data_IF_049884732880
#
_entry.id   IF_049884732880
#
_cell.length_a   1.000
_cell.length_b   1.000
_cell.length_c   1.000
_cell.angle_alpha   90.00
_cell.angle_beta   90.00
_cell.angle_gamma   90.00
#
_symmetry.space_group_name_H-M   'P 1'
#
loop_
_entity.id
_entity.type
_entity.pdbx_description
1 polymer ?
#
# COMPACT_ATOMS: atom_id res chain seq x y z
N UNK A 1 56.01 -10.20 -48.05
CA UNK A 1 55.11 -10.44 -47.13
C UNK A 1 55.06 -8.88 -46.29
N UNK A 2 54.33 -8.11 -46.07
CA UNK A 2 54.38 -6.85 -45.31
C UNK A 2 53.29 -7.40 -44.24
N UNK A 3 53.29 -7.81 -43.10
CA UNK A 3 52.40 -7.93 -41.98
C UNK A 3 51.81 -6.26 -41.50
N UNK A 4 50.33 -6.12 -41.62
CA UNK A 4 49.73 -5.46 -40.73
C UNK A 4 49.32 -5.27 -39.58
N UNK A 5 49.86 -4.68 -38.68
CA UNK A 5 48.90 -4.75 -37.27
C UNK A 5 48.28 -3.77 -37.27
N UNK A 6 46.85 -4.47 -36.93
CA UNK A 6 45.66 -3.44 -36.72
C UNK A 6 45.33 -3.01 -35.08
N UNK A 7 45.24 -2.00 -35.11
CA UNK A 7 45.50 -1.58 -33.24
C UNK A 7 43.67 -1.31 -33.28
N UNK A 8 43.28 -2.19 -32.39
CA UNK A 8 41.89 -2.54 -31.85
C UNK A 8 42.00 -1.31 -30.91
N UNK A 9 41.20 0.08 -30.79
CA UNK A 9 41.00 0.73 -30.06
C UNK A 9 39.69 0.49 -29.19
N UNK A 10 39.93 -0.09 -27.95
CA UNK A 10 38.65 -0.69 -27.20
C UNK A 10 38.18 0.49 -26.48
N UNK A 11 37.00 0.85 -26.88
CA UNK A 11 35.95 2.07 -26.88
C UNK A 11 35.26 1.99 -25.03
N UNK A 12 36.09 2.25 -24.49
CA UNK A 12 35.32 2.38 -22.80
C UNK A 12 33.93 3.50 -23.01
N UNK A 13 32.86 2.26 -23.05
CA UNK A 13 31.54 2.63 -22.78
C UNK A 13 31.00 3.53 -20.87
N UNK A 14 31.16 4.56 -21.12
CA UNK A 14 31.12 5.30 -19.68
C UNK A 14 29.46 5.23 -19.82
N UNK A 15 29.15 4.21 -18.75
CA UNK A 15 27.46 4.16 -18.56
C UNK A 15 27.49 5.23 -16.91
N UNK A 16 26.83 5.49 -17.21
CA UNK A 16 25.98 7.12 -16.61
C UNK A 16 25.63 6.12 -15.30
N UNK A 17 26.06 6.33 -14.28
CA UNK A 17 25.24 5.94 -12.81
C UNK A 17 24.63 6.71 -12.61
N UNK A 18 22.82 6.90 -12.45
CA UNK A 18 22.13 7.71 -12.40
C UNK A 18 22.30 7.88 -10.68
N UNK A 19 23.18 8.75 -10.36
CA UNK A 19 23.01 9.03 -8.71
C UNK A 19 21.74 9.13 -8.38
N UNK A 20 20.98 8.68 -7.30
CA UNK A 20 19.86 9.44 -6.49
C UNK A 20 20.36 10.60 -5.54
N UNK A 21 19.70 11.74 -5.68
CA UNK A 21 20.00 13.08 -4.96
C UNK A 21 20.18 12.92 -3.74
N UNK A 22 20.70 13.32 -3.05
CA UNK A 22 20.95 13.81 -1.31
C UNK A 22 19.50 13.93 -0.89
N UNK A 23 19.35 14.59 -1.96
CA UNK A 23 17.80 15.64 -0.92
C UNK A 23 17.01 15.15 -1.61
N UNK A 24 16.29 14.12 -2.97
CA UNK A 24 15.47 12.83 -2.62
C UNK A 24 15.59 11.95 -1.63
N UNK A 25 16.53 11.44 -1.13
CA UNK A 25 16.50 10.60 -0.76
C UNK A 25 15.84 11.17 0.88
N UNK A 26 16.74 12.35 1.55
CA UNK A 26 16.23 13.19 2.57
C UNK A 26 14.61 13.14 2.70
N UNK A 27 13.96 13.29 1.51
CA UNK A 27 12.74 13.63 1.30
C UNK A 27 12.35 12.48 1.32
N UNK A 28 12.34 11.56 0.90
CA UNK A 28 12.10 9.78 1.07
C UNK A 28 11.45 9.70 2.50
N UNK A 29 12.76 9.89 3.22
CA UNK A 29 13.47 9.76 4.57
C UNK A 29 12.21 10.42 5.63
N UNK A 30 12.34 11.96 5.08
CA UNK A 30 10.98 12.53 5.77
C UNK A 30 9.43 12.53 5.73
N UNK A 31 9.59 11.74 4.71
CA UNK A 31 7.78 11.03 4.04
C UNK A 31 7.79 9.93 5.12
N UNK A 32 8.84 8.65 5.56
CA UNK A 32 8.78 7.84 5.96
C UNK A 32 8.82 8.06 7.83
N UNK A 33 9.49 8.86 7.70
CA UNK A 33 9.15 8.97 9.18
C UNK A 33 7.93 9.95 9.92
N UNK A 34 6.94 10.26 9.05
CA UNK A 34 5.88 11.32 9.14
C UNK A 34 4.54 9.81 8.96
N UNK A 35 4.90 9.11 8.16
CA UNK A 35 4.10 7.66 8.39
C UNK A 35 4.58 6.67 9.46
N UNK A 36 5.85 6.59 9.81
CA UNK A 36 5.96 5.81 10.81
C UNK A 36 5.19 6.77 12.21
N UNK A 37 5.27 8.10 12.66
CA UNK A 37 4.01 8.97 13.45
C UNK A 37 2.55 8.77 13.39
N UNK A 38 1.90 8.62 11.95
CA UNK A 38 0.78 8.48 12.21
C UNK A 38 0.39 7.20 11.36
N UNK A 39 0.81 6.41 11.41
CA UNK A 39 0.34 5.24 10.31
C UNK A 39 -0.41 4.19 11.19
N UNK A 40 0.39 4.30 12.54
CA UNK A 40 -0.11 2.97 13.30
C UNK A 40 -1.55 3.54 14.14
N UNK A 41 -2.71 2.91 14.50
CA UNK A 41 -3.51 2.68 15.32
C UNK A 41 -4.73 2.02 14.76
N UNK A 42 -6.21 1.98 15.58
CA UNK A 42 -7.40 1.41 15.00
C UNK A 42 -8.59 2.23 14.82
N UNK A 43 -8.88 2.31 13.40
CA UNK A 43 -9.38 2.92 12.48
C UNK A 43 -10.56 2.60 12.19
N UNK A 44 -11.99 3.35 11.84
CA UNK A 44 -13.29 3.18 11.22
C UNK A 44 -13.10 4.36 10.25
N UNK A 45 -14.89 3.77 9.15
CA UNK A 45 -15.26 4.92 9.03
C UNK A 45 -17.05 4.90 9.45
N UNK A 46 -16.94 4.79 10.66
CA UNK A 46 -18.62 5.05 10.71
C UNK A 46 -19.28 6.11 10.67
N UNK A 47 -18.86 7.31 11.39
CA UNK A 47 -19.18 8.62 10.63
C UNK A 47 -19.69 8.58 9.30
N UNK A 48 -18.63 8.45 8.48
CA UNK A 48 -18.57 8.10 7.02
C UNK A 48 -19.66 7.13 6.16
N UNK A 49 -20.15 5.84 7.01
CA UNK A 49 -21.54 4.90 6.81
C UNK A 49 -22.81 5.39 7.64
N UNK A 50 -22.21 5.71 8.60
CA UNK A 50 -23.55 6.92 9.00
C UNK A 50 -24.09 7.74 8.14
N UNK A 51 -23.21 8.71 7.88
CA UNK A 51 -24.13 10.16 7.10
C UNK A 51 -24.52 9.44 5.38
N UNK A 52 -23.80 8.34 4.59
CA UNK A 52 -23.83 8.02 3.65
C UNK A 52 -26.10 6.98 3.86
N UNK A 53 -25.77 6.53 4.88
CA UNK A 53 -27.29 5.50 5.50
C UNK A 53 -28.08 6.33 5.30
N UNK A 54 -28.14 7.48 6.59
CA UNK A 54 -29.01 8.97 6.71
C UNK A 54 -29.47 10.04 5.96
N UNK A 55 -28.55 9.49 4.34
CA UNK A 55 -28.70 10.37 2.99
C UNK A 55 -29.33 9.92 2.24
N UNK A 56 -30.91 9.95 1.63
CA UNK A 56 -30.67 9.90 0.45
C UNK A 56 -30.87 9.89 -0.51
N UNK A 57 -29.67 10.82 -0.73
CA UNK A 57 -29.22 11.34 -1.84
C UNK A 57 -27.93 10.54 -2.54
N UNK A 58 -27.38 10.10 -1.77
CA UNK A 58 -26.14 8.88 -2.11
C UNK A 58 -26.97 7.81 -2.53
N UNK A 59 -26.66 7.30 -4.07
CA UNK A 59 -27.06 6.05 -4.65
C UNK A 59 -26.53 4.90 -3.83
N UNK A 60 -27.64 4.04 -3.62
CA UNK A 60 -26.75 2.90 -2.80
C UNK A 60 -25.66 2.07 -3.37
N UNK A 61 -25.05 2.34 -4.36
CA UNK A 61 -23.89 1.13 -5.05
C UNK A 61 -23.23 2.28 -4.40
N UNK A 62 -23.22 3.88 -4.41
CA UNK A 62 -21.66 4.48 -3.74
C UNK A 62 -21.94 4.90 -1.99
N UNK A 63 -22.64 4.15 -1.47
CA UNK A 63 -22.65 4.30 0.09
C UNK A 63 -21.30 3.72 1.07
N UNK A 64 -20.71 4.03 1.62
CA UNK A 64 -19.65 3.52 2.09
C UNK A 64 -20.06 2.38 3.11
N UNK A 65 -19.35 0.90 2.86
CA UNK A 65 -19.83 0.40 3.92
C UNK A 65 -18.71 0.67 5.02
N UNK A 66 -19.38 -0.06 6.32
CA UNK A 66 -18.66 0.30 7.24
C UNK A 66 -17.14 -0.73 7.60
N UNK A 67 -16.01 0.07 7.91
CA UNK A 67 -15.13 -1.27 7.64
C UNK A 67 -13.78 -0.67 8.90
N UNK A 68 -13.55 -1.33 9.20
CA UNK A 68 -12.44 -1.45 10.38
C UNK A 68 -11.04 -1.93 10.26
N UNK A 69 -10.28 -1.21 10.85
CA UNK A 69 -8.85 -1.55 10.65
C UNK A 69 -8.34 -1.39 11.68
N UNK A 70 -7.16 -1.95 11.79
CA UNK A 70 -6.03 -2.27 12.72
C UNK A 70 -4.66 -2.15 11.87
N UNK A 71 -3.94 -0.93 12.41
CA UNK A 71 -2.24 -1.12 11.73
C UNK A 71 -1.67 -0.94 13.55
N UNK A 72 -0.67 -1.93 13.18
CA UNK A 72 0.34 -2.15 14.04
C UNK A 72 1.76 -2.02 13.60
N UNK A 73 2.91 -1.25 14.33
CA UNK A 73 4.42 -1.53 14.07
C UNK A 73 4.73 -3.00 14.29
N UNK A 74 5.35 -3.64 13.27
CA UNK A 74 6.07 -4.78 13.46
C UNK A 74 7.59 -4.30 14.49
N UNK A 75 7.44 -5.02 15.30
CA UNK A 75 8.55 -4.72 16.60
C UNK A 75 9.60 -5.55 16.02
N UNK A 76 9.75 -6.40 15.58
CA UNK A 76 11.18 -7.49 14.69
C UNK A 76 11.10 -7.12 13.48
N UNK A 77 12.93 -7.06 13.64
CA UNK A 77 13.11 -8.06 11.69
C UNK A 77 12.56 -9.01 11.29
N UNK A 78 12.16 -8.63 10.12
CA UNK A 78 12.09 -10.36 9.33
C UNK A 78 13.07 -10.19 8.39
N UNK A 79 13.88 -11.01 8.14
CA UNK A 79 15.06 -11.15 7.28
C UNK A 79 14.41 -11.09 6.18
N UNK A 80 13.74 -12.05 5.52
CA UNK A 80 13.29 -11.71 4.36
C UNK A 80 12.24 -10.61 3.55
N UNK A 81 12.18 -10.02 4.52
CA UNK A 81 11.43 -8.67 4.35
C UNK A 81 11.75 -7.07 4.54
N UNK A 82 12.60 -6.31 3.89
CA UNK A 82 13.21 -5.10 4.27
C UNK A 82 12.09 -4.41 4.82
N UNK A 83 12.49 -2.85 5.35
CA UNK A 83 11.66 -1.73 5.43
C UNK A 83 11.13 -1.67 6.50
N UNK A 84 10.36 -0.27 6.38
CA UNK A 84 8.64 -0.31 7.41
C UNK A 84 8.47 -1.15 7.53
N UNK A 85 7.75 -2.14 8.64
CA UNK A 85 6.84 -2.37 8.41
C UNK A 85 5.39 -2.45 9.90
N UNK A 86 4.42 -2.60 8.83
CA UNK A 86 2.93 -2.62 9.66
C UNK A 86 2.25 -3.74 9.77
N UNK A 87 2.19 -4.33 10.63
CA UNK A 87 1.38 -5.28 10.65
C UNK A 87 -0.40 -4.69 9.84
N UNK A 88 -0.79 -5.70 9.53
CA UNK A 88 -2.35 -5.16 9.20
C UNK A 88 -3.53 -5.88 9.21
N UNK A 89 -4.50 -5.60 9.53
CA UNK A 89 -5.73 -6.30 9.69
C UNK A 89 -7.06 -5.56 9.78
N UNK A 90 -8.27 -6.23 9.12
CA UNK A 90 -9.09 -5.75 9.26
C UNK A 90 -10.31 -6.85 9.26
N UNK A 91 -11.40 -6.55 10.60
CA UNK A 91 -12.38 -7.21 10.78
C UNK A 91 -13.96 -6.63 10.92
N UNK A 92 -14.78 -7.81 10.66
CA UNK A 92 -16.38 -6.63 10.42
C UNK A 92 -17.12 -6.16 11.31
N UNK A 93 -15.84 -6.30 12.58
CA UNK A 93 -17.10 -5.15 13.66
C UNK A 93 -15.77 -4.75 14.83
N UNK A 94 -14.75 -4.24 14.18
CA UNK A 94 -13.96 -3.94 14.80
C UNK A 94 -12.94 -4.64 16.27
N UNK A 95 -13.34 -5.64 16.26
CA UNK A 95 -12.83 -7.16 17.45
C UNK A 95 -11.46 -7.97 16.69
N UNK A 96 -10.93 -8.51 17.43
CA UNK A 96 -9.93 -9.00 17.38
C UNK A 96 -10.28 -10.34 17.07
N UNK A 97 -11.63 -11.00 17.10
CA UNK A 97 -11.88 -12.15 17.32
C UNK A 97 -11.27 -12.87 16.09
N UNK A 98 -10.67 -13.98 16.04
CA UNK A 98 -10.65 -14.55 15.06
C UNK A 98 -11.42 -15.18 13.87
N UNK A 99 -13.00 -15.33 14.36
CA UNK A 99 -14.00 -15.51 13.47
C UNK A 99 -14.49 -14.24 12.74
N UNK A 100 -14.26 -13.19 13.14
CA UNK A 100 -14.30 -11.85 12.55
C UNK A 100 -13.24 -11.28 11.33
N UNK A 101 -11.97 -11.47 11.74
CA UNK A 101 -11.16 -11.09 10.84
C UNK A 101 -10.98 -11.70 9.30
N UNK A 102 -11.41 -10.74 8.55
CA UNK A 102 -11.32 -10.98 6.73
C UNK A 102 -10.26 -10.72 5.97
N UNK A 103 -8.78 -10.00 6.61
CA UNK A 103 -8.18 -9.68 6.20
C UNK A 103 -6.82 -9.91 7.05
N UNK A 104 -5.45 -9.93 6.56
CA UNK A 104 -4.33 -9.61 7.66
C UNK A 104 -3.53 -9.60 6.63
N UNK A 105 -2.26 -8.57 6.79
CA UNK A 105 -1.36 -9.21 6.40
C UNK A 105 -0.34 -7.95 6.81
N UNK A 106 0.93 -7.69 5.75
CA UNK A 106 1.53 -6.20 6.25
C UNK A 106 1.80 -5.37 5.25
N UNK A 107 2.03 -4.05 6.00
CA UNK A 107 2.52 -2.85 5.01
C UNK A 107 3.52 -2.78 5.06
N UNK A 108 4.34 -2.27 4.06
CA UNK A 108 5.45 -2.72 3.65
C UNK A 108 5.95 -1.28 3.77
N UNK A 109 6.87 -0.21 3.71
CA UNK A 109 7.11 0.54 3.48
C UNK A 109 8.74 0.80 3.02
N UNK A 110 9.46 1.42 1.77
CA UNK A 110 10.25 1.23 1.21
C UNK A 110 10.79 2.85 0.80
N UNK A 111 11.58 3.17 1.03
CA UNK A 111 13.28 4.45 0.51
C UNK A 111 12.83 3.85 -0.43
N UNK A 112 12.43 4.95 -1.74
CA UNK A 112 12.23 4.52 -3.16
C UNK A 112 13.31 5.86 -3.77
N UNK A 113 13.60 5.93 -5.07
CA UNK A 113 14.52 6.98 -5.50
C UNK A 113 13.49 8.17 -5.90
N UNK A 114 13.88 9.53 -6.03
CA UNK A 114 12.99 10.94 -6.34
C UNK A 114 12.07 11.17 -5.44
N UNK A 115 12.60 10.94 -3.75
CA UNK A 115 11.42 11.72 -3.03
C UNK A 115 10.71 10.85 -2.43
N UNK A 116 10.34 9.19 -3.13
CA UNK A 116 9.04 8.54 -2.83
C UNK A 116 9.52 7.77 -1.98
N UNK A 117 8.52 7.13 -0.96
CA UNK A 117 7.95 6.33 0.02
C UNK A 117 7.53 5.30 -0.99
N UNK A 118 7.74 4.06 -1.22
CA UNK A 118 6.92 3.27 -1.96
C UNK A 118 6.08 2.30 -0.94
N UNK A 119 5.28 2.13 -0.81
CA UNK A 119 4.40 1.33 0.13
C UNK A 119 3.57 0.35 -0.66
N UNK A 120 3.49 -1.26 -0.13
CA UNK A 120 3.72 -2.29 -0.46
C UNK A 120 2.60 -3.06 0.62
N UNK A 121 1.77 -3.71 -0.54
CA UNK A 121 0.46 -4.68 0.89
C UNK A 121 1.21 -6.42 0.45
N UNK A 122 1.52 -6.71 1.48
CA UNK A 122 1.80 -8.54 1.76
C UNK A 122 1.03 -9.29 2.31
N UNK A 123 -0.16 -9.76 1.53
CA UNK A 123 -1.30 -10.35 2.11
C UNK A 123 -0.51 -11.95 2.33
N UNK A 124 -0.61 -12.06 3.65
CA UNK A 124 -0.56 -13.81 4.09
C UNK A 124 -1.52 -14.58 2.87
N UNK A 125 -0.84 -15.89 2.71
CA UNK A 125 -1.01 -16.82 1.59
C UNK A 125 -2.45 -17.69 2.96
N UNK A 126 -1.50 -17.74 3.69
CA UNK A 126 -2.78 -18.80 5.09
C UNK A 126 -2.92 -17.31 6.38
N UNK A 127 -4.15 -17.02 5.54
CA UNK A 127 -4.88 -15.55 6.35
C UNK A 127 -5.03 -16.61 8.04
N UNK A 128 -5.42 -17.67 8.18
CA UNK A 128 -5.79 -18.17 9.50
C UNK A 128 -4.72 -18.61 10.52
N UNK A 129 -3.44 -18.67 10.30
CA UNK A 129 -2.26 -18.54 10.85
C UNK A 129 -2.00 -17.59 11.29
N UNK A 130 -2.06 -16.78 10.29
CA UNK A 130 -1.77 -14.91 10.82
C UNK A 130 -2.63 -14.15 11.77
N UNK A 131 -3.92 -14.86 11.75
CA UNK A 131 -5.05 -13.66 12.62
C UNK A 131 -4.10 -13.28 13.83
N UNK A 132 -4.08 -11.95 14.48
CA UNK A 132 -3.44 -11.51 15.49
C UNK A 132 -2.69 -11.70 15.75
N UNK A 133 -1.26 -11.74 14.64
CA UNK A 133 -0.14 -12.10 14.78
C UNK A 133 0.95 -11.00 15.53
N UNK A 134 0.08 -9.85 15.51
CA UNK A 134 0.74 -8.41 16.03
C UNK A 134 1.08 -8.52 17.77
N UNK A 135 0.00 -9.40 18.34
CA UNK A 135 0.13 -9.96 19.63
C UNK A 135 1.55 -10.71 19.98
N UNK A 136 2.16 -11.41 19.39
CA UNK A 136 2.85 -12.20 19.66
C UNK A 136 4.02 -11.76 17.99
N UNK A 137 4.60 -10.58 18.04
CA UNK A 137 5.74 -10.52 16.51
C UNK A 137 6.68 -11.31 16.37
N UNK A 138 7.32 -12.13 17.57
CA UNK A 138 8.41 -12.95 17.33
C UNK A 138 8.03 -14.09 16.11
N UNK A 139 6.62 -14.24 15.86
CA UNK A 139 5.85 -15.26 14.95
C UNK A 139 6.14 -14.86 13.97
N UNK A 140 6.90 -13.10 13.41
CA UNK A 140 6.67 -12.85 12.38
C UNK A 140 7.82 -12.93 11.62
N UNK A 141 9.07 -13.32 12.98
CA UNK A 141 10.40 -12.99 12.34
C UNK A 141 10.85 -14.20 11.26
N UNK A 142 9.79 -15.38 11.29
CA UNK A 142 10.51 -16.84 10.52
C UNK A 142 10.04 -16.31 9.18
N UNK A 143 9.03 -15.35 8.92
CA UNK A 143 8.34 -14.85 7.53
C UNK A 143 8.84 -15.11 6.52
N UNK A 144 8.53 -15.53 5.60
CA UNK A 144 9.45 -15.36 4.12
C UNK A 144 8.45 -14.83 3.08
N UNK A 145 9.29 -14.43 1.74
CA UNK A 145 8.12 -14.28 0.72
C UNK A 145 7.52 -15.13 -0.01
N UNK A 146 7.57 -16.55 0.12
CA UNK A 146 6.44 -17.46 -0.10
C UNK A 146 5.46 -17.29 0.26
N UNK A 147 5.38 -16.97 1.76
CA UNK A 147 4.32 -17.11 2.34
C UNK A 147 3.43 -15.76 2.05
N UNK A 148 3.72 -14.81 1.36
CA UNK A 148 3.41 -13.64 1.30
C UNK A 148 2.76 -13.50 -0.18
N UNK A 149 1.85 -13.14 -0.33
CA UNK A 149 1.16 -12.37 -1.97
C UNK A 149 1.74 -10.94 -1.73
N UNK A 150 1.81 -10.77 -3.27
CA UNK A 150 1.91 -8.90 -3.53
C UNK A 150 2.15 -9.55 -4.98
N UNK A 151 1.26 -7.95 -5.64
CA UNK A 151 1.10 -8.06 -7.14
C UNK A 151 2.50 -7.15 -7.69
N UNK A 152 2.82 -7.95 -8.30
CA UNK A 152 3.90 -6.16 -9.19
C UNK A 152 2.84 -5.10 -10.04
N UNK A 153 4.03 -4.34 -9.84
CA UNK A 153 2.98 -2.86 -10.10
C UNK A 153 2.08 -2.40 -9.32
N UNK A 154 1.60 -2.97 -8.38
CA UNK A 154 0.53 -2.61 -7.40
C UNK A 154 1.17 -1.57 -6.12
N UNK A 155 2.53 -1.18 -5.92
CA UNK A 155 2.26 -0.21 -5.00
C UNK A 155 2.23 0.45 -5.27
N UNK A 156 2.03 1.85 -3.99
CA UNK A 156 1.44 2.66 -3.89
C UNK A 156 3.04 4.22 -3.99
N UNK A 157 2.55 5.01 -4.71
CA UNK A 157 4.04 6.27 -4.64
C UNK A 157 4.09 7.41 -3.83
N UNK A 158 4.37 6.71 -2.73
CA UNK A 158 3.94 8.31 -1.45
C UNK A 158 4.71 8.96 -1.41
N UNK A 159 4.48 10.72 -1.34
CA UNK A 159 4.66 12.11 -1.17
C UNK A 159 4.40 12.26 0.23
N UNK A 160 4.87 13.44 1.10
CA UNK A 160 4.31 14.23 1.41
C UNK A 160 3.87 15.66 0.90
N UNK A 161 2.58 16.10 0.83
CA UNK A 161 2.62 17.22 0.86
C UNK A 161 3.64 18.31 1.29
N UNK A 162 3.72 19.77 0.67
CA UNK A 162 4.83 20.43 0.89
C UNK A 162 4.20 21.07 2.19
N UNK A 163 2.94 21.10 2.76
CA UNK A 163 2.76 21.54 3.78
C UNK A 163 2.95 20.94 4.54
N UNK A 164 3.38 19.52 4.85
CA UNK A 164 3.57 18.53 5.82
C UNK A 164 2.22 17.92 6.77
N UNK A 165 1.08 18.42 6.04
CA UNK A 165 -0.09 18.55 6.36
C UNK A 165 -0.51 17.04 6.39
N UNK A 166 -0.50 16.05 4.93
CA UNK A 166 -0.77 14.97 4.56
C UNK A 166 0.49 14.36 3.41
N UNK A 167 -0.06 12.99 3.83
CA UNK A 167 1.11 12.09 2.94
C UNK A 167 -0.07 11.18 1.78
N UNK A 168 0.34 11.20 0.31
CA UNK A 168 -0.64 10.71 -0.76
C UNK A 168 -0.11 10.33 -1.53
N UNK A 169 -0.35 9.21 -2.61
CA UNK A 169 -0.25 8.59 -3.10
C UNK A 169 -1.08 7.27 -4.09
N UNK A 170 -0.80 7.26 -5.44
CA UNK A 170 -1.21 6.13 -5.92
C UNK A 170 -1.03 5.18 -6.64
N UNK A 171 -1.23 4.08 -6.80
CA UNK A 171 -0.71 2.86 -7.81
C UNK A 171 -0.27 3.78 -9.28
N UNK A 172 1.08 3.41 -9.83
CA UNK A 172 1.07 3.56 -11.24
C UNK A 172 0.36 3.67 -12.03
N UNK A 173 -0.51 4.96 -12.86
CA UNK A 173 -1.62 4.27 -13.80
C UNK A 173 -1.22 3.18 -14.87
N UNK A 174 -1.89 2.11 -14.74
CA UNK A 174 -1.91 1.10 -16.01
C UNK A 174 -0.70 -0.02 -15.48
N UNK A 175 0.07 0.15 -14.54
CA UNK A 175 1.34 -0.96 -14.23
C UNK A 175 0.01 -2.37 -12.91
N UNK A 176 -0.78 -1.97 -12.51
CA UNK A 176 -1.07 -3.01 -11.56
C UNK A 176 -2.66 -3.60 -12.65
N UNK A 177 -2.26 -4.82 -12.85
CA UNK A 177 -2.94 -5.55 -13.96
C UNK A 177 -2.99 -7.07 -13.48
N UNK A 178 -4.27 -7.44 -14.01
CA UNK A 178 -4.35 -8.85 -13.65
C UNK A 178 -5.93 -9.07 -14.29
N UNK A 179 -6.15 -10.67 -13.97
CA UNK A 179 -7.29 -11.03 -14.99
C UNK A 179 -8.26 -11.60 -14.05
N UNK A 180 -9.35 -10.81 -14.02
CA UNK A 180 -11.14 -11.01 -12.90
C UNK A 180 -11.30 -12.73 -13.84
N UNK A 181 -11.02 -13.36 -13.42
CA UNK A 181 -11.60 -14.95 -13.93
C UNK A 181 -13.44 -14.79 -14.08
N UNK A 182 -14.11 -14.36 -12.85
CA UNK A 182 -14.89 -14.13 -12.42
C UNK A 182 -16.09 -12.81 -13.59
N UNK A 183 -14.98 -12.23 -14.11
CA UNK A 183 -15.51 -11.39 -15.08
C UNK A 183 -15.42 -11.46 -16.84
N UNK A 184 -14.51 -12.46 -16.66
CA UNK A 184 -13.73 -12.52 -17.55
C UNK A 184 -12.82 -11.70 -18.76
N UNK A 185 -12.26 -10.20 -17.74
CA UNK A 185 -11.75 -9.45 -18.27
C UNK A 185 -10.62 -8.81 -17.33
N UNK A 186 -9.39 -8.79 -18.20
CA UNK A 186 -8.40 -7.65 -17.53
C UNK A 186 -9.07 -6.10 -16.88
N UNK A 187 -8.61 -6.61 -15.83
CA UNK A 187 -8.77 -5.31 -14.79
C UNK A 187 -7.60 -4.17 -14.72
N UNK A 188 -7.57 -3.38 -14.35
CA UNK A 188 -6.53 -2.62 -14.25
C UNK A 188 -6.76 -1.92 -12.63
N UNK A 189 -5.95 -1.66 -11.32
CA UNK A 189 -6.55 -1.12 -9.93
C UNK A 189 -6.06 0.67 -10.67
N UNK A 190 -6.64 0.67 -10.11
CA UNK A 190 -6.61 2.47 -9.75
C UNK A 190 -6.81 3.50 -8.37
N UNK A 191 -6.39 2.57 -7.39
CA UNK A 191 -5.99 2.55 -6.34
C UNK A 191 -5.10 3.86 -5.73
N UNK A 192 -5.52 4.62 -4.51
CA UNK A 192 -5.02 5.78 -3.85
C UNK A 192 -5.07 5.65 -2.71
N UNK A 193 -4.06 6.21 -1.83
CA UNK A 193 -3.80 6.28 -0.54
C UNK A 193 -3.45 7.71 0.35
N UNK A 194 -4.52 8.08 1.61
CA UNK A 194 -4.06 9.25 1.69
C UNK A 194 -3.67 9.09 3.65
N UNK A 195 -2.58 9.65 3.80
CA UNK A 195 -2.43 9.08 5.70
C UNK A 195 -1.91 10.47 6.30
N UNK A 196 -2.80 10.85 6.97
CA UNK A 196 -2.74 12.09 7.87
C UNK A 196 -2.42 11.72 9.40
N UNK A 197 -2.37 12.99 10.08
CA UNK A 197 -1.76 12.37 11.89
C UNK A 197 -3.10 11.48 12.80
N UNK A 198 -4.24 12.04 12.27
CA UNK A 198 -5.35 10.71 12.65
C UNK A 198 -6.06 10.28 11.67
N UNK A 199 -6.06 9.86 10.39
CA UNK A 199 -6.63 9.25 9.37
C UNK A 199 -5.75 8.99 8.34
N UNK A 200 -6.87 7.54 7.67
CA UNK A 200 -6.25 6.88 6.77
C UNK A 200 -7.24 6.32 5.68
N UNK A 201 -7.12 6.98 4.56
CA UNK A 201 -8.27 7.03 3.70
C UNK A 201 -7.66 6.56 3.02
N UNK A 202 -8.40 5.13 1.21
CA UNK A 202 -7.88 5.10 0.34
C UNK A 202 -9.39 4.77 -0.42
N UNK A 203 -8.86 4.56 -1.29
CA UNK A 203 -9.70 4.31 -2.92
C UNK A 203 -8.96 3.26 -3.43
N UNK A 204 -10.05 2.06 -3.27
CA UNK A 204 -10.05 0.76 -4.30
C UNK A 204 -10.83 1.02 -5.13
N UNK A 205 -10.45 0.87 -6.47
CA UNK A 205 -10.94 0.45 -7.25
C UNK A 205 -10.47 -0.52 -8.80
N UNK A 206 -11.23 -1.07 -9.16
CA UNK A 206 -10.60 -2.12 -10.49
C UNK A 206 -11.54 -1.87 -11.67
N UNK A 207 -10.68 -0.97 -12.44
CA UNK A 207 -11.63 -0.41 -13.61
C UNK A 207 -11.19 -1.46 -15.16
N UNK A 208 -12.11 -1.54 -15.90
CA UNK A 208 -11.71 -1.68 -17.59
C UNK A 208 -10.66 -1.06 -17.96
N UNK A 209 -10.50 -1.50 -19.38
CA UNK A 209 -9.61 -0.75 -20.42
C UNK A 209 -10.12 0.42 -20.84
N UNK A 210 -11.49 0.85 -20.49
CA UNK A 210 -12.42 2.05 -20.79
C UNK A 210 -12.17 3.16 -19.56
N UNK A 211 -12.04 2.58 -18.38
CA UNK A 211 -11.83 3.27 -16.93
C UNK A 211 -13.10 3.45 -16.53
N UNK A 212 -14.08 2.26 -17.01
CA UNK A 212 -15.09 1.86 -16.10
C UNK A 212 -15.03 0.76 -15.02
N UNK A 213 -15.61 1.66 -13.54
CA UNK A 213 -15.40 0.82 -12.23
C UNK A 213 -16.32 -0.79 -12.63
N UNK A 214 -15.29 -1.73 -12.56
CA UNK A 214 -15.86 -3.20 -12.72
C UNK A 214 -16.24 -3.68 -11.32
N UNK A 215 -15.49 -3.30 -10.20
CA UNK A 215 -15.35 -3.66 -8.88
C UNK A 215 -14.49 -2.65 -7.44
N UNK A 216 -14.62 -2.56 -6.39
CA UNK A 216 -14.38 -1.47 -5.56
C UNK A 216 -15.70 -0.57 -5.04
N UNK A 217 -14.44 0.93 -4.86
CA UNK A 217 -15.60 1.63 -4.64
C UNK A 217 -16.47 2.51 -5.69
N UNK A 218 -17.76 2.27 -5.80
CA UNK A 218 -18.32 3.12 -7.33
C UNK A 218 -18.47 4.98 -6.64
N UNK A 219 -18.19 5.05 -5.47
CA UNK A 219 -18.25 6.48 -5.09
C UNK A 219 -16.80 7.05 -5.59
N UNK A 220 -16.34 7.98 -6.21
CA UNK A 220 -15.17 8.95 -5.85
C UNK A 220 -14.62 9.50 -4.70
N UNK A 221 -15.67 9.86 -3.23
CA UNK A 221 -15.01 9.60 -2.27
C UNK A 221 -14.05 8.92 -1.77
N UNK A 222 -13.09 8.96 -1.56
CA UNK A 222 -12.36 7.68 -0.46
C UNK A 222 -13.11 6.99 0.27
N UNK A 223 -12.88 5.72 0.78
CA UNK A 223 -13.00 5.43 2.63
C UNK A 223 -12.27 6.24 3.10
N UNK A 224 -12.77 7.24 4.26
CA UNK A 224 -11.99 7.98 4.92
C UNK A 224 -12.05 7.32 6.85
N UNK A 225 -10.85 6.26 6.88
CA UNK A 225 -11.07 5.69 7.87
C UNK A 225 -10.36 6.83 8.88
N UNK A 226 -10.60 7.37 10.19
CA UNK A 226 -10.40 7.85 11.28
C UNK A 226 -9.54 7.13 12.41
N UNK A 227 -9.38 7.88 13.16
CA UNK A 227 -8.36 6.67 14.38
C UNK A 227 -9.71 6.81 15.53
N UNK A 228 -9.48 5.98 15.91
CA UNK A 228 -10.26 5.79 17.29
C UNK A 228 -9.39 6.61 18.04
N UNK A 229 -10.05 7.07 19.67
CA UNK A 229 -9.20 7.30 20.43
C UNK A 229 -9.67 6.33 21.32
N UNK A 230 -9.16 5.47 21.98
CA UNK A 230 -8.85 4.15 23.04
C UNK A 230 -9.08 4.98 24.60
#
# INVERSE_FOLDING_TARGET
>A
MRAAIVIAFLLLAVVPVVTVSADDRADAEQTLSLIRSWVTGRYDNSTQAGRDLASSAVPDDQKHRLMHQLFVSVPVDIPAIPGYLVFQQSSVDGSEDPETIVRAGLVQFLVGEGGVVRQRELNFKDLDAFKNAHRDPERLRALTLDQVRFDPGCDFLLRRAPSGSEISGSIQPGACRFFSQGLNKELVADDAVTIRPDEYWFLGRFVDETGTVMWGNASDEPVKMVRQMR
#
